data_IF_552902994055
#
_entry.id   IF_552902994055
#
_cell.length_a   1.000
_cell.length_b   1.000
_cell.length_c   1.000
_cell.angle_alpha   90.00
_cell.angle_beta   90.00
_cell.angle_gamma   90.00
#
_symmetry.space_group_name_H-M   'P 1'
#
loop_
_entity.id
_entity.type
_entity.pdbx_description
1 polymer ?
#
# COMPACT_ATOMS: atom_id res chain seq x y z
N UNK A 1 12.16 38.87 18.82
CA UNK A 1 11.83 37.54 17.20
C UNK A 1 12.79 36.80 17.80
N UNK A 2 14.40 37.31 17.57
CA UNK A 2 15.27 36.42 17.34
C UNK A 2 15.97 35.39 18.87
N UNK A 3 15.45 35.47 19.56
CA UNK A 3 15.42 35.06 21.36
C UNK A 3 14.86 33.49 20.94
N UNK A 4 13.64 33.21 20.47
CA UNK A 4 13.05 31.87 20.26
C UNK A 4 13.46 31.31 19.38
N UNK A 5 13.95 31.95 17.63
CA UNK A 5 14.64 30.97 16.69
C UNK A 5 16.22 30.22 17.57
N UNK A 6 16.62 30.97 18.21
CA UNK A 6 17.83 30.82 18.70
C UNK A 6 17.90 29.85 20.05
N UNK A 7 17.05 29.48 20.40
CA UNK A 7 16.31 28.59 21.68
C UNK A 7 16.13 27.07 20.85
N UNK A 8 15.10 27.63 19.42
CA UNK A 8 15.03 26.30 19.02
C UNK A 8 16.47 25.57 18.11
N UNK A 9 17.35 26.82 17.49
CA UNK A 9 19.17 26.03 16.69
C UNK A 9 19.11 25.60 18.12
N UNK A 10 19.58 25.90 18.97
CA UNK A 10 20.22 25.85 20.27
C UNK A 10 20.12 23.74 20.77
N UNK A 11 18.21 23.78 21.28
CA UNK A 11 17.94 22.57 21.02
C UNK A 11 18.29 21.51 20.33
N UNK A 12 17.91 21.82 19.01
CA UNK A 12 18.61 20.93 17.79
C UNK A 12 19.81 20.62 17.89
N UNK A 13 20.48 21.55 17.88
CA UNK A 13 21.98 21.48 18.21
C UNK A 13 22.79 20.46 19.15
N UNK A 14 22.06 21.06 20.68
CA UNK A 14 22.57 19.76 21.39
C UNK A 14 21.94 17.93 21.32
N UNK A 15 20.73 18.11 20.85
CA UNK A 15 20.22 16.60 20.06
C UNK A 15 21.50 15.89 19.20
N UNK A 16 21.42 16.68 17.87
CA UNK A 16 22.33 16.37 17.36
C UNK A 16 23.49 15.99 17.36
N UNK A 17 24.32 16.69 18.21
CA UNK A 17 25.84 16.17 19.02
C UNK A 17 25.94 15.42 19.60
N UNK A 18 24.57 15.04 20.22
CA UNK A 18 24.45 13.75 21.61
C UNK A 18 23.57 12.56 20.71
N UNK A 19 23.14 12.56 19.60
CA UNK A 19 22.44 11.27 19.43
C UNK A 19 22.88 10.66 17.66
N UNK A 20 23.82 11.92 16.98
CA UNK A 20 23.22 12.53 15.37
C UNK A 20 24.55 12.61 14.75
N UNK A 21 24.59 13.39 14.15
CA UNK A 21 25.79 14.02 13.30
C UNK A 21 25.39 15.29 13.04
N UNK A 22 26.70 15.63 12.29
CA UNK A 22 26.54 17.55 11.54
C UNK A 22 25.29 17.20 10.27
N UNK A 23 25.35 16.22 9.79
CA UNK A 23 24.42 16.01 8.69
C UNK A 23 22.94 16.27 9.25
N UNK A 24 22.24 15.43 9.89
CA UNK A 24 20.93 15.82 10.43
C UNK A 24 21.13 16.87 11.46
N UNK A 25 22.25 17.52 11.61
CA UNK A 25 21.64 19.10 12.20
C UNK A 25 21.07 19.73 10.65
N UNK A 26 22.49 19.76 9.71
CA UNK A 26 22.04 20.87 8.71
C UNK A 26 21.15 20.61 7.81
N UNK A 27 20.35 19.29 7.92
CA UNK A 27 18.99 19.06 7.64
C UNK A 27 18.08 19.85 8.48
N UNK A 28 18.11 19.82 9.58
CA UNK A 28 17.16 20.16 10.61
C UNK A 28 17.21 21.47 10.56
N UNK A 29 17.98 22.46 10.34
CA UNK A 29 18.55 23.90 10.20
C UNK A 29 17.98 24.22 8.95
N UNK A 30 17.91 23.50 8.23
CA UNK A 30 17.33 23.66 6.70
C UNK A 30 16.01 23.69 6.49
N UNK A 31 15.24 23.00 6.97
CA UNK A 31 13.65 22.72 7.63
C UNK A 31 13.17 24.15 8.46
N UNK A 32 14.16 23.88 9.51
CA UNK A 32 13.50 25.75 10.26
C UNK A 32 13.68 27.08 9.55
N UNK A 33 14.61 26.89 8.14
CA UNK A 33 14.71 28.11 7.45
C UNK A 33 13.42 27.88 6.54
N UNK A 34 13.42 26.87 6.15
CA UNK A 34 12.07 27.02 5.20
C UNK A 34 10.63 27.25 5.79
N UNK A 35 10.69 26.58 7.34
CA UNK A 35 9.30 27.03 8.11
C UNK A 35 9.20 28.33 8.11
N UNK A 36 10.58 29.30 8.16
CA UNK A 36 10.36 30.82 8.38
C UNK A 36 9.91 31.68 7.13
N UNK A 37 10.87 30.97 6.30
CA UNK A 37 10.68 31.51 5.35
C UNK A 37 9.08 31.37 4.70
N UNK A 38 8.60 30.31 4.65
CA UNK A 38 7.19 30.14 4.55
C UNK A 38 5.85 30.88 5.57
N UNK A 39 6.47 30.96 6.80
CA UNK A 39 5.64 31.55 7.67
C UNK A 39 6.23 31.93 8.90
N UNK A 40 6.96 33.05 9.11
CA UNK A 40 7.79 33.52 10.53
C UNK A 40 7.10 33.17 11.54
N UNK A 41 5.61 33.76 11.75
CA UNK A 41 4.98 34.08 12.99
C UNK A 41 4.53 32.92 13.59
N UNK A 42 4.28 31.56 13.02
CA UNK A 42 4.03 30.95 13.19
C UNK A 42 4.70 29.71 14.29
N UNK A 43 6.15 30.06 14.71
CA UNK A 43 7.04 29.55 15.99
C UNK A 43 6.47 30.05 17.06
N UNK A 44 5.47 31.19 17.21
CA UNK A 44 5.41 31.86 18.30
C UNK A 44 3.84 30.78 19.06
N UNK A 45 3.30 30.09 18.23
CA UNK A 45 1.86 29.41 18.87
C UNK A 45 2.87 28.56 19.67
N UNK A 46 3.41 28.18 19.96
CA UNK A 46 4.19 27.04 21.07
C UNK A 46 5.41 27.33 21.75
N UNK A 47 5.89 26.30 22.28
CA UNK A 47 6.73 26.42 22.99
C UNK A 47 8.26 25.65 22.17
N UNK A 48 9.37 26.40 22.26
CA UNK A 48 10.51 26.14 21.51
C UNK A 48 11.23 24.46 21.37
N UNK A 49 10.84 24.04 22.67
CA UNK A 49 10.93 22.25 22.63
C UNK A 49 10.13 21.62 22.00
N UNK A 50 8.62 22.06 21.85
CA UNK A 50 7.63 21.47 20.58
C UNK A 50 8.41 21.32 19.61
N UNK A 51 8.59 22.88 18.95
CA UNK A 51 9.40 22.99 17.08
C UNK A 51 10.64 22.18 16.96
N UNK A 52 11.38 22.40 17.76
CA UNK A 52 12.75 21.58 17.95
C UNK A 52 12.32 20.23 17.52
N UNK A 53 11.73 19.66 18.38
CA UNK A 53 11.28 18.03 18.62
C UNK A 53 10.56 17.73 17.87
N UNK A 54 9.49 18.73 17.31
CA UNK A 54 8.43 18.49 15.49
C UNK A 54 9.62 18.46 14.48
N UNK A 55 10.86 19.45 14.22
CA UNK A 55 12.25 19.41 13.28
C UNK A 55 12.26 17.89 13.50
N UNK A 56 13.19 17.88 14.36
CA UNK A 56 13.95 16.37 14.57
C UNK A 56 13.19 15.34 13.85
N UNK A 57 11.98 14.87 14.88
CA UNK A 57 11.34 14.24 14.17
C UNK A 57 10.99 13.60 12.73
N UNK A 58 10.83 15.09 12.06
CA UNK A 58 10.54 15.16 11.02
C UNK A 58 12.24 14.24 10.17
N UNK A 59 13.15 14.74 10.55
CA UNK A 59 14.47 14.41 10.13
C UNK A 59 14.56 12.72 10.31
N UNK A 60 14.54 12.40 11.72
CA UNK A 60 14.70 10.93 12.59
C UNK A 60 13.54 9.72 11.32
N UNK A 61 12.40 10.90 11.23
CA UNK A 61 11.00 9.89 10.33
C UNK A 61 11.67 10.21 8.62
N UNK A 62 12.45 11.02 8.59
CA UNK A 62 13.30 11.09 7.01
C UNK A 62 14.07 9.85 6.59
N UNK A 63 14.82 9.76 7.57
CA UNK A 63 15.97 9.00 7.61
C UNK A 63 16.04 7.64 8.12
N UNK A 64 15.14 7.13 8.64
CA UNK A 64 15.08 5.86 8.88
C UNK A 64 15.65 5.81 10.40
N UNK A 65 15.48 6.16 11.23
CA UNK A 65 16.48 6.53 12.44
C UNK A 65 15.91 5.58 13.51
N UNK A 66 13.90 5.33 13.34
CA UNK A 66 13.58 4.16 14.15
C UNK A 66 13.70 2.94 13.66
N UNK A 67 14.23 2.50 12.61
CA UNK A 67 14.64 1.40 12.52
C UNK A 67 15.64 0.53 13.05
N UNK A 68 15.52 -0.52 13.67
CA UNK A 68 16.78 -1.16 14.85
C UNK A 68 18.41 -0.94 14.01
N UNK A 69 17.75 -1.65 12.84
CA UNK A 69 19.30 -1.74 11.72
C UNK A 69 19.92 -0.65 11.29
N UNK A 70 19.44 0.21 11.49
CA UNK A 70 20.25 2.35 11.24
C UNK A 70 21.34 2.11 12.37
N UNK A 71 22.64 2.42 12.44
CA UNK A 71 23.80 2.66 12.74
C UNK A 71 23.45 3.45 14.33
N UNK A 72 22.47 4.47 13.60
CA UNK A 72 22.17 5.51 14.95
C UNK A 72 20.71 5.48 15.27
N UNK A 73 20.18 4.35 15.55
CA UNK A 73 18.92 3.96 15.83
C UNK A 73 18.64 4.12 17.35
N UNK A 74 17.18 4.80 17.33
CA UNK A 74 16.48 5.23 18.04
C UNK A 74 15.16 4.82 18.25
N UNK A 75 14.44 4.71 19.27
CA UNK A 75 12.78 4.20 19.03
C UNK A 75 12.53 5.21 19.50
N UNK A 76 10.81 5.40 18.81
CA UNK A 76 9.96 7.21 19.23
C UNK A 76 9.67 7.30 21.00
N UNK A 77 9.66 6.01 21.68
CA UNK A 77 9.63 6.39 22.90
C UNK A 77 11.22 6.79 23.70
N UNK A 78 12.10 6.71 23.45
CA UNK A 78 13.51 7.06 23.81
C UNK A 78 13.71 8.96 23.33
N UNK A 79 13.34 9.01 22.11
CA UNK A 79 13.72 10.08 21.41
C UNK A 79 12.71 11.10 22.42
N UNK A 80 11.29 10.65 22.75
CA UNK A 80 10.25 11.13 23.44
C UNK A 80 10.78 12.14 24.77
N UNK A 81 10.91 10.88 25.32
CA UNK A 81 11.83 10.88 26.44
C UNK A 81 12.77 11.52 26.96
N UNK A 82 13.80 11.55 26.34
CA UNK A 82 15.30 12.88 25.83
C UNK A 82 14.75 13.49 25.82
N UNK A 83 13.90 14.28 25.02
CA UNK A 83 13.13 15.57 24.79
C UNK A 83 12.22 16.09 25.63
N UNK A 84 11.72 15.63 26.41
CA UNK A 84 11.09 15.51 27.51
C UNK A 84 9.21 16.40 26.88
N UNK A 85 8.85 16.08 25.37
CA UNK A 85 7.77 16.16 24.56
C UNK A 85 7.00 15.10 23.95
N UNK A 86 5.71 15.11 24.44
CA UNK A 86 4.91 14.14 24.40
C UNK A 86 4.76 13.67 22.76
N UNK A 87 4.58 12.13 22.25
CA UNK A 87 4.89 11.55 21.23
C UNK A 87 3.02 12.25 20.19
N UNK A 88 2.52 12.51 20.74
CA UNK A 88 1.23 13.41 20.46
C UNK A 88 1.51 14.33 19.92
N UNK A 89 1.93 15.50 20.92
CA UNK A 89 2.42 16.44 20.63
C UNK A 89 3.53 16.95 19.43
N UNK A 90 4.09 16.25 19.49
CA UNK A 90 4.98 15.85 18.49
C UNK A 90 4.65 16.01 16.92
N UNK A 91 3.88 14.53 16.85
CA UNK A 91 3.44 14.08 15.38
C UNK A 91 2.12 15.11 15.33
N UNK A 92 1.38 15.98 16.10
CA UNK A 92 0.90 16.73 15.39
C UNK A 92 1.14 18.36 15.14
N UNK A 93 2.21 18.60 15.69
CA UNK A 93 3.33 19.89 14.99
C UNK A 93 4.07 19.12 14.12
N UNK A 94 4.93 17.86 13.87
CA UNK A 94 5.68 17.67 12.86
C UNK A 94 4.62 17.67 11.28
N UNK A 95 3.04 17.43 11.50
CA UNK A 95 1.93 17.09 10.92
C UNK A 95 1.82 18.76 10.17
N UNK A 96 1.90 19.60 11.13
CA UNK A 96 1.76 21.14 10.50
C UNK A 96 3.27 21.63 10.10
N UNK A 97 4.15 21.17 10.35
CA UNK A 97 5.89 21.46 9.55
C UNK A 97 5.40 21.13 8.73
N UNK A 98 4.60 19.59 8.10
CA UNK A 98 5.30 19.35 6.77
C UNK A 98 4.28 19.99 5.91
N UNK A 99 3.21 20.67 6.18
CA UNK A 99 1.73 21.29 5.88
C UNK A 99 2.37 22.77 5.38
N UNK A 100 3.12 23.30 6.40
CA UNK A 100 3.39 24.96 6.00
C UNK A 100 4.47 24.81 4.83
N UNK A 101 5.44 24.24 5.28
CA UNK A 101 6.41 23.87 4.09
C UNK A 101 6.64 23.04 3.10
N UNK A 102 5.57 22.90 2.77
CA UNK A 102 5.40 21.84 1.56
C UNK A 102 6.45 20.64 1.76
N UNK A 103 6.64 20.11 2.74
CA UNK A 103 7.86 19.54 3.07
C UNK A 103 6.82 18.24 2.71
N UNK A 104 6.51 17.42 1.68
CA UNK A 104 6.10 15.60 1.44
C UNK A 104 7.19 15.30 1.49
N UNK A 105 7.15 14.01 2.13
CA UNK A 105 8.47 12.85 1.78
C UNK A 105 9.36 12.81 0.74
N UNK A 106 8.74 13.30 -0.62
CA UNK A 106 9.89 13.68 -1.34
C UNK A 106 11.02 14.21 -1.81
N UNK A 107 10.81 15.19 -0.53
CA UNK A 107 11.99 16.28 -0.40
C UNK A 107 13.25 15.43 0.04
N UNK A 108 13.80 15.21 -0.97
CA UNK A 108 15.36 14.88 -1.04
C UNK A 108 16.34 15.14 -0.07
N UNK A 109 16.21 16.77 -0.30
CA UNK A 109 16.77 17.35 0.66
C UNK A 109 16.56 17.32 2.32
N UNK A 110 16.15 16.16 2.88
CA UNK A 110 15.90 15.69 3.94
C UNK A 110 16.15 14.32 4.50
N UNK A 111 16.80 14.21 3.39
CA UNK A 111 17.27 12.66 3.23
C UNK A 111 19.05 12.90 3.36
N UNK A 112 19.88 12.39 4.14
CA UNK A 112 20.75 12.37 4.88
C UNK A 112 21.93 11.31 3.26
N UNK A 113 22.86 12.33 2.58
CA UNK A 113 23.65 11.24 1.69
C UNK A 113 24.34 10.11 2.54
N UNK A 114 24.75 9.83 3.72
CA UNK A 114 25.47 9.12 4.54
C UNK A 114 24.46 7.92 4.34
N UNK A 115 22.88 8.01 4.87
CA UNK A 115 22.20 7.05 5.11
C UNK A 115 22.13 6.13 3.87
N UNK A 116 22.04 7.03 2.89
CA UNK A 116 21.61 6.77 1.14
C UNK A 116 22.66 5.69 0.60
N UNK A 117 24.23 6.08 1.12
CA UNK A 117 25.38 5.14 1.17
C UNK A 117 24.98 3.78 2.27
N UNK A 118 24.70 4.17 3.05
CA UNK A 118 24.68 2.80 4.37
C UNK A 118 23.75 1.96 3.43
N UNK A 119 22.82 2.48 3.21
CA UNK A 119 21.27 1.35 2.74
C UNK A 119 21.69 1.00 1.23
N UNK A 120 22.64 1.74 0.50
CA UNK A 120 23.35 1.23 -0.85
C UNK A 120 24.18 0.18 -0.63
N UNK A 121 25.11 0.05 0.72
CA UNK A 121 26.23 -0.60 0.76
C UNK A 121 25.44 -2.13 1.69
N UNK A 122 24.41 -2.04 2.18
CA UNK A 122 23.86 -3.50 2.97
C UNK A 122 22.78 -4.01 1.72
N UNK A 123 22.55 -3.42 0.59
CA UNK A 123 22.07 -3.99 -0.52
C UNK A 123 22.61 -4.67 -1.76
N UNK A 124 24.05 -3.60 -1.88
CA UNK A 124 24.88 -3.81 -2.99
C UNK A 124 26.15 -4.42 -3.12
N UNK A 125 26.72 -6.21 -2.91
CA UNK A 125 27.88 -6.53 -2.88
C UNK A 125 28.70 -5.48 -4.38
N UNK A 126 28.51 -5.64 -5.26
CA UNK A 126 29.41 -5.01 -6.61
C UNK A 126 28.80 -3.80 -7.70
N UNK A 127 29.73 -3.17 -8.17
CA UNK A 127 29.70 -1.74 -8.07
C UNK A 127 29.61 -1.87 -10.03
N UNK A 128 28.30 -1.01 -10.49
CA UNK A 128 28.63 0.11 -11.45
C UNK A 128 28.05 1.31 -10.98
N UNK A 129 28.15 2.22 -12.04
CA UNK A 129 27.55 3.62 -11.91
C UNK A 129 26.37 3.88 -10.96
N UNK A 130 26.02 4.00 -9.77
CA UNK A 130 24.85 4.21 -9.15
C UNK A 130 24.34 5.39 -9.76
N UNK A 131 23.46 5.29 -10.40
CA UNK A 131 22.56 6.26 -10.23
C UNK A 131 21.50 6.07 -9.06
N UNK A 132 22.03 7.61 -8.26
CA UNK A 132 22.27 7.65 -6.74
C UNK A 132 20.64 8.34 -6.59
N UNK A 133 19.94 9.14 -7.22
CA UNK A 133 18.39 9.66 -7.20
C UNK A 133 17.63 8.29 -7.37
N UNK A 134 17.87 7.32 -8.73
CA UNK A 134 16.93 6.32 -8.73
C UNK A 134 17.22 5.71 -7.57
N UNK A 135 18.20 5.08 -6.69
CA UNK A 135 18.37 4.16 -5.83
C UNK A 135 17.67 4.68 -4.82
N UNK A 136 18.00 6.24 -4.33
CA UNK A 136 17.17 7.07 -3.73
C UNK A 136 16.12 6.66 -3.40
N UNK A 137 14.99 6.55 -4.87
CA UNK A 137 13.55 6.43 -5.03
C UNK A 137 13.52 4.94 -4.29
N UNK A 138 14.48 3.85 -4.96
CA UNK A 138 14.25 2.84 -4.66
C UNK A 138 14.01 2.05 -3.61
N UNK A 139 15.09 2.77 -2.28
CA UNK A 139 14.90 2.78 -1.23
C UNK A 139 13.97 3.18 -0.61
N UNK A 140 13.26 4.31 -0.78
CA UNK A 140 11.88 4.88 -0.38
C UNK A 140 10.96 4.20 -0.71
N UNK A 141 10.87 3.91 -2.22
CA UNK A 141 9.74 3.05 -2.22
C UNK A 141 9.66 1.48 -1.38
N UNK A 142 10.06 1.01 -1.44
CA UNK A 142 10.32 -0.09 -0.44
C UNK A 142 10.08 0.22 0.67
N UNK A 143 10.59 1.65 1.90
CA UNK A 143 10.27 1.78 2.86
C UNK A 143 9.13 2.05 3.26
N UNK A 144 8.46 2.59 2.00
CA UNK A 144 6.40 3.05 2.18
C UNK A 144 5.94 1.98 2.10
N UNK A 145 6.24 0.89 1.78
CA UNK A 145 5.53 -0.70 1.51
C UNK A 145 6.12 -0.60 2.71
N UNK A 146 6.69 -0.98 3.14
CA UNK A 146 7.20 -1.82 4.64
C UNK A 146 6.75 -1.14 5.86
N UNK A 147 6.51 0.59 5.83
CA UNK A 147 5.74 1.36 6.56
C UNK A 147 4.05 1.19 6.49
N UNK A 148 3.46 0.73 5.41
CA UNK A 148 2.34 0.47 5.39
C UNK A 148 1.81 -0.82 5.87
N UNK A 149 2.78 -1.68 5.91
CA UNK A 149 2.14 -2.83 6.15
C UNK A 149 2.44 -2.74 7.82
N UNK A 150 3.27 -2.21 8.16
CA UNK A 150 3.46 -2.17 9.86
C UNK A 150 2.55 -1.14 10.29
N UNK A 151 1.83 -0.42 9.86
CA UNK A 151 1.59 0.59 9.93
C UNK A 151 0.02 0.39 11.16
N UNK A 152 0.10 1.19 12.08
CA UNK A 152 -0.91 0.68 13.38
C UNK A 152 -2.39 0.68 12.98
N UNK A 153 -3.11 1.58 11.91
CA UNK A 153 -4.12 1.45 11.91
C UNK A 153 -4.29 1.89 10.42
N UNK A 154 -5.63 1.67 9.68
CA UNK A 154 -5.89 1.67 8.02
C UNK A 154 -5.68 2.93 7.47
N UNK A 155 -5.54 4.27 8.06
CA UNK A 155 -5.83 5.74 7.25
C UNK A 155 -4.13 5.93 7.11
N UNK A 156 -3.42 5.60 8.02
CA UNK A 156 -2.57 5.71 8.39
C UNK A 156 -0.85 4.31 7.29
N UNK A 157 -1.54 3.09 6.79
CA UNK A 157 -1.66 2.33 6.47
C UNK A 157 -1.65 2.96 4.72
N UNK A 158 -2.98 3.51 4.30
CA UNK A 158 -3.45 3.79 2.97
C UNK A 158 -2.38 4.90 2.60
N UNK A 159 -1.68 6.02 3.40
CA UNK A 159 -1.04 7.27 3.13
C UNK A 159 0.04 6.59 2.94
N UNK A 160 0.49 5.88 3.86
CA UNK A 160 2.18 5.13 3.25
C UNK A 160 1.87 4.51 2.47
N UNK A 161 0.58 3.74 1.77
CA UNK A 161 0.91 3.09 0.27
C UNK A 161 0.58 4.11 -0.98
N UNK A 162 -0.27 5.10 -0.71
CA UNK A 162 -0.29 6.34 -1.60
C UNK A 162 1.09 7.02 -1.84
N UNK A 163 1.71 7.28 -0.97
CA UNK A 163 3.37 7.34 -1.21
C UNK A 163 4.28 6.71 -2.31
N UNK A 164 3.85 5.53 -1.29
CA UNK A 164 4.67 4.52 -2.23
C UNK A 164 4.40 4.17 -4.13
N UNK A 165 2.96 4.43 -4.10
CA UNK A 165 2.63 4.83 -5.45
C UNK A 165 3.09 5.85 -6.08
N UNK A 166 3.11 7.14 -5.42
CA UNK A 166 3.95 8.23 -5.92
C UNK A 166 5.16 8.22 -6.30
N UNK A 167 6.01 7.63 -5.36
CA UNK A 167 7.30 6.91 -5.70
C UNK A 167 7.58 6.00 -6.85
N UNK A 168 6.64 5.03 -7.19
CA UNK A 168 6.74 4.33 -7.99
C UNK A 168 6.79 4.85 -9.15
N UNK A 169 5.40 6.24 -9.63
CA UNK A 169 5.50 6.60 -10.89
C UNK A 169 6.50 7.47 -11.26
N UNK A 170 7.09 7.92 -9.97
CA UNK A 170 8.85 8.43 -10.26
C UNK A 170 9.94 8.36 -10.46
N UNK A 171 9.93 6.76 -9.94
CA UNK A 171 10.82 5.92 -11.09
C UNK A 171 10.83 5.07 -12.00
N UNK A 172 9.58 5.50 -12.84
CA UNK A 172 9.35 5.00 -14.02
C UNK A 172 10.28 5.56 -15.57
N UNK A 173 11.17 5.31 -15.81
CA UNK A 173 12.00 5.71 -16.92
C UNK A 173 11.12 5.33 -18.13
N UNK A 174 12.24 5.99 -19.30
CA UNK A 174 11.98 6.08 -20.95
C UNK A 174 11.57 4.75 -21.60
N UNK A 175 12.75 4.24 -20.79
CA UNK A 175 12.78 2.46 -21.18
C UNK A 175 12.03 1.58 -20.66
N UNK A 176 11.30 1.68 -19.62
CA UNK A 176 10.53 1.27 -18.99
C UNK A 176 9.41 0.82 -19.70
N UNK A 177 8.72 2.17 -20.16
CA UNK A 177 7.70 2.68 -20.39
C UNK A 177 7.70 2.32 -21.94
N UNK A 178 8.49 1.93 -22.52
CA UNK A 178 8.46 0.92 -23.86
C UNK A 178 8.20 -0.28 -23.77
N UNK A 179 9.21 -0.67 -23.11
CA UNK A 179 8.80 -2.24 -22.55
C UNK A 179 7.14 -2.54 -22.50
N UNK A 180 6.44 -1.77 -21.78
CA UNK A 180 5.04 -2.01 -21.60
C UNK A 180 5.37 -1.94 -20.03
N UNK A 181 4.15 -1.59 -19.10
CA UNK A 181 3.87 -1.92 -18.12
C UNK A 181 3.96 -2.60 -17.14
N UNK A 182 3.53 -4.25 -17.67
CA UNK A 182 3.59 -5.11 -17.20
C UNK A 182 5.34 -5.80 -17.12
N UNK A 183 6.25 -5.62 -17.97
CA UNK A 183 7.43 -6.00 -18.60
C UNK A 183 8.71 -5.14 -17.68
N UNK A 184 8.47 -3.90 -17.92
CA UNK A 184 9.38 -2.65 -16.90
C UNK A 184 9.28 -2.75 -15.33
N UNK A 185 10.96 -3.02 -15.69
CA UNK A 185 10.79 -3.08 -13.67
C UNK A 185 9.59 -2.00 -13.40
N UNK A 186 10.51 -0.83 -13.14
CA UNK A 186 10.10 0.53 -12.29
C UNK A 186 8.13 0.57 -12.38
N UNK A 187 7.72 0.28 -13.53
CA UNK A 187 6.50 0.37 -14.28
C UNK A 187 5.41 -1.10 -13.52
N UNK A 188 6.11 -1.78 -13.30
CA UNK A 188 5.63 -3.10 -12.70
C UNK A 188 5.43 -2.75 -11.36
N UNK A 189 6.80 -2.16 -10.70
CA UNK A 189 6.89 -1.58 -8.94
C UNK A 189 5.53 -0.58 -9.41
N UNK A 190 5.18 0.12 -9.82
CA UNK A 190 4.31 1.12 -9.71
C UNK A 190 3.13 0.16 -10.14
N UNK A 191 2.90 -0.65 -10.41
CA UNK A 191 1.32 -1.27 -10.86
C UNK A 191 1.38 -1.92 -9.42
N UNK A 192 1.87 -2.66 -9.23
CA UNK A 192 2.47 -3.38 -7.66
C UNK A 192 1.82 -2.51 -6.24
N UNK A 193 2.18 -1.40 -6.44
CA UNK A 193 1.84 -0.46 -5.57
C UNK A 193 0.49 -0.13 -5.44
N UNK A 194 0.19 0.40 -6.49
CA UNK A 194 -1.98 1.09 -7.19
C UNK A 194 -2.52 -0.75 -6.47
N UNK A 195 -2.36 -2.01 -7.01
CA UNK A 195 -3.07 -2.95 -6.54
C UNK A 195 -2.60 -3.11 -5.00
N UNK A 196 -1.78 -2.81 -3.82
CA UNK A 196 -1.70 -3.01 -2.68
C UNK A 196 -2.46 -1.67 -2.15
N UNK A 197 -2.70 -0.56 -3.36
CA UNK A 197 -3.36 0.72 -2.65
C UNK A 197 -4.90 0.27 -2.78
N UNK A 198 -5.54 -0.51 -3.98
CA UNK A 198 -6.98 -0.59 -3.80
C UNK A 198 -7.17 -2.06 -2.84
N UNK A 199 -6.55 -2.71 -2.62
CA UNK A 199 -6.48 -3.58 -1.30
C UNK A 199 -6.95 -3.34 -0.22
N UNK A 200 -6.46 -2.21 0.24
CA UNK A 200 -6.39 -1.33 1.70
C UNK A 200 -7.47 -0.84 2.07
N UNK A 201 -7.77 0.73 0.61
CA UNK A 201 -9.01 1.12 0.61
C UNK A 201 -10.07 0.24 0.32
N UNK A 202 -10.17 -1.03 -0.09
CA UNK A 202 -11.16 -2.12 0.03
C UNK A 202 -11.55 -2.96 1.86
N UNK A 203 -10.53 -2.86 2.32
CA UNK A 203 -9.98 -2.85 3.29
C UNK A 203 -11.04 -2.06 4.68
N UNK A 204 -11.46 -0.93 4.03
CA UNK A 204 -11.70 0.23 4.63
C UNK A 204 -13.36 0.07 4.27
N UNK A 205 -13.83 -0.08 3.22
CA UNK A 205 -15.12 -0.30 2.78
C UNK A 205 -15.25 0.65 1.82
N UNK A 206 -13.63 1.54 1.48
CA UNK A 206 -13.82 2.91 0.60
C UNK A 206 -13.85 2.24 -1.14
N UNK A 207 -14.89 1.29 -1.40
CA UNK A 207 -15.10 0.57 -2.69
C UNK A 207 -14.88 1.36 -3.85
N UNK A 208 -15.85 3.00 -3.81
CA UNK A 208 -15.40 3.78 -4.63
C UNK A 208 -14.14 3.92 -5.04
N UNK A 209 -12.93 4.44 -4.33
CA UNK A 209 -12.01 4.56 -4.88
C UNK A 209 -10.82 3.64 -4.81
N UNK A 210 -11.45 2.26 -4.30
CA UNK A 210 -10.37 0.86 -4.95
C UNK A 210 -11.00 0.36 -6.23
N UNK A 211 -12.51 0.83 -6.68
CA UNK A 211 -12.97 0.81 -8.37
C UNK A 211 -11.96 1.87 -9.11
N UNK A 212 -11.77 2.62 -8.52
CA UNK A 212 -11.13 3.69 -9.67
C UNK A 212 -9.43 3.29 -10.03
N UNK A 213 -9.08 3.04 -8.73
CA UNK A 213 -7.49 2.52 -8.83
C UNK A 213 -7.42 1.44 -9.83
N UNK A 214 -8.08 -0.19 -9.56
CA UNK A 214 -8.79 -1.10 -10.02
C UNK A 214 -9.26 -0.63 -11.84
N UNK A 215 -9.86 -0.09 -12.07
CA UNK A 215 -10.03 0.36 -13.47
C UNK A 215 -8.90 1.18 -14.16
N UNK A 216 -8.42 1.98 -13.30
CA UNK A 216 -7.04 2.57 -13.64
C UNK A 216 -5.80 1.53 -14.25
N UNK A 217 -5.97 0.46 -13.35
CA UNK A 217 -4.62 -0.85 -13.58
C UNK A 217 -5.02 -1.79 -14.87
N UNK A 218 -6.01 -1.87 -15.10
CA UNK A 218 -6.66 -2.47 -16.35
C UNK A 218 -6.92 -1.27 -17.61
N UNK A 219 -6.62 -0.30 -18.06
CA UNK A 219 -6.47 0.78 -18.66
C UNK A 219 -4.84 0.88 -19.09
N UNK A 220 -4.32 0.87 -18.14
CA UNK A 220 -2.57 0.53 -18.29
C UNK A 220 -2.31 -0.47 -18.70
N UNK A 221 -2.87 -1.36 -18.32
CA UNK A 221 -1.98 -3.00 -18.66
C UNK A 221 -2.97 -4.08 -18.87
N UNK A 222 -3.90 -3.46 -20.39
CA UNK A 222 -5.69 -4.17 -20.61
C UNK A 222 -5.08 -5.89 -20.65
N UNK A 223 -4.20 -6.72 -21.07
CA UNK A 223 -4.22 -7.77 -21.02
C UNK A 223 -3.84 -8.37 -19.47
N UNK A 224 -4.08 -7.51 -18.66
CA UNK A 224 -4.21 -8.19 -17.18
C UNK A 224 -3.57 -9.55 -16.71
N UNK A 225 -2.26 -9.64 -16.99
CA UNK A 225 -1.18 -10.04 -16.76
C UNK A 225 -1.58 -10.60 -14.99
N UNK A 226 -2.11 -9.32 -14.43
CA UNK A 226 -1.65 -9.55 -12.72
C UNK A 226 -3.15 -9.79 -12.35
N UNK A 227 -4.15 -10.37 -13.44
CA UNK A 227 -5.94 -10.81 -12.57
C UNK A 227 -5.99 -9.52 -11.87
N UNK A 228 -6.24 -8.28 -12.12
CA UNK A 228 -7.04 -7.14 -11.41
C UNK A 228 -8.38 -7.65 -12.01
N UNK A 229 -8.70 -8.34 -13.29
CA UNK A 229 -10.18 -8.08 -13.34
C UNK A 229 -10.72 -8.74 -12.21
N UNK A 230 -9.84 -9.84 -11.69
CA UNK A 230 -10.91 -10.84 -10.62
C UNK A 230 -11.33 -10.17 -10.00
N UNK A 231 -9.78 -9.28 -9.57
CA UNK A 231 -9.97 -8.09 -8.05
C UNK A 231 -11.33 -7.48 -8.35
N UNK A 232 -11.62 -6.20 -9.22
CA UNK A 232 -12.60 -5.25 -9.80
C UNK A 232 -13.80 -6.09 -10.08
N UNK A 233 -14.05 -7.04 -10.33
CA UNK A 233 -15.05 -7.92 -10.32
C UNK A 233 -15.78 -8.29 -9.08
N UNK A 234 -15.09 -8.24 -7.70
CA UNK A 234 -15.16 -8.66 -6.48
C UNK A 234 -16.04 -7.27 -6.02
N UNK A 235 -15.13 -5.83 -6.64
CA UNK A 235 -15.31 -4.49 -5.62
C UNK A 235 -16.62 -3.95 -6.82
N UNK A 236 -16.97 -4.71 -8.09
CA UNK A 236 -18.21 -4.07 -8.74
C UNK A 236 -19.46 -5.32 -8.11
N UNK A 237 -19.23 -6.29 -7.72
CA UNK A 237 -20.33 -7.40 -6.87
C UNK A 237 -20.76 -6.26 -5.98
N UNK A 238 -20.18 -6.01 -5.22
CA UNK A 238 -20.41 -5.19 -3.63
C UNK A 238 -21.05 -3.99 -3.93
N UNK A 239 -20.71 -2.90 -4.86
CA UNK A 239 -21.04 -1.88 -5.38
C UNK A 239 -22.17 -1.99 -5.94
N UNK A 240 -22.52 -3.44 -6.68
CA UNK A 240 -23.95 -4.14 -7.35
C UNK A 240 -23.81 -2.97 -8.67
N UNK A 241 -22.83 -2.34 -9.28
CA UNK A 241 -22.46 -1.68 -10.33
C UNK A 241 -22.73 -2.18 -11.56
N UNK A 242 -24.34 -2.61 -12.24
CA UNK A 242 -24.45 -3.63 -12.94
C UNK A 242 -23.62 -3.17 -14.89
N UNK A 243 -23.71 -1.84 -14.65
CA UNK A 243 -23.47 -1.55 -15.98
C UNK A 243 -21.75 -1.67 -16.11
N UNK A 244 -20.83 -1.60 -15.07
CA UNK A 244 -19.33 -1.99 -14.88
C UNK A 244 -19.32 -3.08 -15.40
N UNK A 245 -20.04 -4.12 -14.22
CA UNK A 245 -19.75 -5.24 -14.24
C UNK A 245 -20.56 -6.10 -16.29
N UNK A 246 -21.38 -5.66 -16.93
CA UNK A 246 -21.12 -5.79 -18.05
C UNK A 246 -20.20 -5.33 -18.56
N UNK A 247 -19.68 -4.13 -18.68
CA UNK A 247 -18.45 -3.72 -19.23
C UNK A 247 -17.27 -4.03 -18.95
N UNK A 248 -16.92 -4.93 -17.90
CA UNK A 248 -16.04 -6.15 -17.69
C UNK A 248 -16.43 -7.40 -18.32
N UNK A 249 -17.44 -7.75 -18.32
CA UNK A 249 -17.49 -9.00 -19.17
C UNK A 249 -17.57 -9.06 -20.36
N UNK A 250 -18.16 -7.66 -21.20
CA UNK A 250 -17.77 -7.24 -22.71
C UNK A 250 -15.87 -7.55 -22.84
N UNK A 251 -15.08 -6.81 -22.08
CA UNK A 251 -13.47 -7.01 -22.09
C UNK A 251 -13.26 -8.10 -21.95
N UNK A 252 -13.73 -8.90 -21.10
CA UNK A 252 -12.70 -10.49 -20.64
C UNK A 252 -14.06 -11.65 -21.21
N UNK A 253 -14.46 -11.11 -22.49
CA UNK A 253 -15.68 -12.39 -23.23
C UNK A 253 -15.28 -13.74 -22.81
N UNK A 254 -13.95 -13.81 -23.20
CA UNK A 254 -13.23 -14.88 -23.38
C UNK A 254 -12.63 -15.71 -22.38
N UNK A 255 -12.91 -15.02 -21.23
CA UNK A 255 -12.46 -15.68 -19.85
C UNK A 255 -13.49 -16.71 -19.57
N UNK A 256 -13.12 -17.76 -19.56
CA UNK A 256 -13.74 -19.02 -18.57
C UNK A 256 -13.49 -19.64 -17.49
N UNK A 257 -12.61 -19.44 -17.15
CA UNK A 257 -11.42 -19.86 -15.59
C UNK A 257 -12.67 -20.00 -14.90
N UNK A 258 -12.54 -21.02 -14.08
CA UNK A 258 -13.53 -22.15 -12.66
C UNK A 258 -14.01 -20.28 -11.68
N UNK A 259 -12.84 -19.57 -11.27
CA UNK A 259 -12.48 -18.55 -10.82
C UNK A 259 -13.95 -17.58 -11.11
N UNK A 260 -13.69 -17.03 -12.79
CA UNK A 260 -14.24 -16.12 -13.17
C UNK A 260 -15.92 -16.63 -12.93
N UNK A 261 -16.53 -18.34 -13.63
CA UNK A 261 -17.60 -18.64 -13.24
C UNK A 261 -18.20 -18.58 -12.02
N UNK A 262 -17.58 -19.02 -10.69
CA UNK A 262 -17.58 -18.72 -9.81
C UNK A 262 -18.08 -17.44 -9.09
N UNK A 263 -17.40 -16.44 -9.46
CA UNK A 263 -17.68 -14.71 -9.45
C UNK A 263 -19.06 -14.13 -10.28
N UNK A 264 -19.15 -14.91 -11.21
CA UNK A 264 -20.30 -14.47 -12.55
C UNK A 264 -21.55 -15.45 -11.48
N UNK A 265 -21.71 -16.74 -11.10
CA UNK A 265 -22.80 -17.68 -10.32
C UNK A 265 -23.11 -16.47 -8.69
N UNK A 266 -22.39 -15.97 -7.94
CA UNK A 266 -22.81 -15.29 -7.02
C UNK A 266 -22.97 -14.15 -7.73
N UNK A 267 -22.65 -13.00 -8.66
CA UNK A 267 -23.51 -11.88 -9.14
C UNK A 267 -24.68 -12.01 -9.72
N UNK A 268 -24.59 -13.25 -10.26
CA UNK A 268 -26.14 -13.26 -11.01
C UNK A 268 -27.10 -14.11 -9.43
N UNK A 269 -26.72 -14.76 -8.66
CA UNK A 269 -27.56 -15.29 -7.19
C UNK A 269 -27.81 -13.79 -6.38
N UNK A 270 -26.67 -13.01 -6.24
CA UNK A 270 -27.19 -11.81 -5.37
C UNK A 270 -27.92 -10.63 -6.52
N UNK A 271 -28.36 -10.69 -8.11
CA UNK A 271 -29.47 -9.86 -8.66
C UNK A 271 -30.74 -11.02 -8.70
N UNK A 272 -30.95 -12.19 -8.27
CA UNK A 272 -32.04 -12.73 -8.45
C UNK A 272 -31.76 -13.76 -9.83
N UNK A 273 -31.12 -13.48 -10.28
CA UNK A 273 -31.03 -14.10 -11.44
C UNK A 273 -31.06 -16.02 -11.66
N UNK A 274 -31.18 -16.68 -10.99
CA UNK A 274 -31.51 -17.63 -10.43
C UNK A 274 -30.84 -18.45 -11.96
N UNK A 275 -31.41 -18.81 -13.02
CA UNK A 275 -31.03 -19.00 -14.46
C UNK A 275 -29.87 -19.27 -14.64
N UNK A 276 -29.41 -17.97 -14.36
CA UNK A 276 -27.57 -17.36 -15.47
C UNK A 276 -26.89 -18.15 -14.07
N UNK A 277 -27.10 -17.68 -12.75
CA UNK A 277 -26.53 -18.36 -11.52
C UNK A 277 -26.34 -20.15 -11.68
N UNK A 278 -27.20 -20.56 -11.74
CA UNK A 278 -27.13 -22.19 -11.92
C UNK A 278 -26.82 -22.78 -12.69
N UNK A 279 -26.06 -21.86 -14.32
CA UNK A 279 -25.46 -22.22 -15.19
C UNK A 279 -24.58 -21.64 -15.45
N UNK A 280 -24.20 -20.86 -15.00
CA UNK A 280 -22.72 -20.27 -13.97
C UNK A 280 -21.70 -21.44 -12.96
N UNK A 281 -22.93 -21.65 -12.10
CA UNK A 281 -22.04 -22.65 -10.76
C UNK A 281 -21.91 -24.02 -11.43
N UNK A 282 -22.75 -24.35 -12.23
CA UNK A 282 -22.57 -25.99 -13.02
C UNK A 282 -21.34 -25.48 -13.83
N UNK A 283 -20.99 -24.70 -14.58
CA UNK A 283 -19.69 -24.45 -15.07
C UNK A 283 -18.67 -24.70 -14.64
N UNK A 284 -18.74 -23.53 -13.67
CA UNK A 284 -17.62 -23.59 -12.48
C UNK A 284 -17.05 -24.95 -11.79
N UNK A 285 -18.31 -25.43 -11.59
CA UNK A 285 -18.22 -26.70 -10.54
C UNK A 285 -17.49 -27.79 -11.47
N UNK A 286 -17.92 -27.99 -13.10
CA UNK A 286 -17.06 -28.95 -14.35
C UNK A 286 -15.78 -28.66 -14.56
N UNK A 287 -15.19 -26.88 -14.17
CA UNK A 287 -13.73 -26.81 -14.31
C UNK A 287 -12.91 -27.45 -13.08
N UNK A 288 -13.74 -26.75 -12.03
CA UNK A 288 -13.20 -26.84 -10.68
C UNK A 288 -13.88 -27.16 -9.60
N UNK A 289 -14.16 -28.02 -8.88
CA UNK A 289 -15.17 -28.54 -7.99
C UNK A 289 -14.86 -28.14 -6.84
N UNK A 290 -13.47 -28.16 -6.59
CA UNK A 290 -12.78 -27.55 -5.22
C UNK A 290 -13.21 -26.19 -4.78
N UNK A 291 -12.91 -25.05 -5.78
CA UNK A 291 -13.34 -24.11 -4.98
C UNK A 291 -14.75 -23.75 -4.07
N UNK A 292 -15.79 -24.54 -4.71
CA UNK A 292 -16.96 -24.11 -4.20
C UNK A 292 -17.08 -25.36 -2.81
N UNK A 293 -15.83 -26.42 -3.03
CA UNK A 293 -15.77 -27.08 -1.61
C UNK A 293 -15.21 -25.99 -0.49
N UNK A 294 -13.79 -25.39 -1.19
CA UNK A 294 -13.08 -24.67 -0.01
C UNK A 294 -13.94 -23.70 0.44
N UNK A 295 -14.79 -23.00 -0.52
CA UNK A 295 -15.65 -22.07 0.15
C UNK A 295 -16.65 -22.22 0.85
N UNK A 296 -17.37 -23.58 1.46
CA UNK A 296 -18.13 -24.26 2.08
C UNK A 296 -17.27 -24.88 3.67
N UNK A 297 -16.19 -25.00 3.46
CA UNK A 297 -15.30 -24.90 4.29
C UNK A 297 -15.02 -26.84 4.86
N UNK A 298 -15.49 -27.67 3.70
CA UNK A 298 -15.68 -29.04 3.41
C UNK A 298 -14.30 -29.70 3.07
N UNK A 299 -12.87 -28.59 3.69
CA UNK A 299 -11.80 -29.88 2.89
C UNK A 299 -11.32 -31.01 3.58
N UNK A 300 -11.99 -31.61 4.71
CA UNK A 300 -11.78 -32.90 5.24
C UNK A 300 -12.82 -33.94 4.73
N UNK A 301 -13.69 -33.35 4.31
CA UNK A 301 -15.07 -34.18 4.22
C UNK A 301 -14.32 -35.31 2.66
N UNK A 302 -13.48 -35.16 2.15
CA UNK A 302 -13.16 -36.05 1.30
C UNK A 302 -11.70 -36.36 1.02
N UNK A 303 -11.29 -37.10 2.03
CA UNK A 303 -10.23 -37.82 1.72
C UNK A 303 -9.20 -38.13 0.32
N UNK A 304 -8.19 -37.65 -0.12
CA UNK A 304 -7.30 -38.17 -1.18
C UNK A 304 -8.17 -38.47 -2.30
N UNK A 305 -9.07 -37.07 -2.64
CA UNK A 305 -9.53 -37.39 -4.02
C UNK A 305 -8.06 -36.85 -4.72
N UNK A 306 -8.11 -37.25 -6.52
CA UNK A 306 -7.12 -36.89 -6.91
C UNK A 306 -6.64 -35.44 -7.37
N UNK A 307 -6.68 -34.62 -6.32
CA UNK A 307 -6.57 -33.00 -6.61
C UNK A 307 -5.39 -32.89 -7.21
N UNK A 308 -5.20 -32.09 -8.37
CA UNK A 308 -3.98 -31.51 -8.72
C UNK A 308 -3.48 -30.63 -7.76
N UNK A 309 -2.17 -30.40 -7.76
CA UNK A 309 -1.46 -29.17 -7.35
C UNK A 309 -2.45 -27.50 -7.63
N UNK A 310 -2.55 -28.02 -8.99
CA UNK A 310 -3.30 -26.54 -10.23
C UNK A 310 -4.38 -26.70 -9.63
N UNK A 311 -5.35 -27.48 -9.89
CA UNK A 311 -6.50 -27.04 -9.27
C UNK A 311 -6.90 -26.61 -7.25
N UNK A 312 -6.14 -27.40 -6.67
CA UNK A 312 -6.02 -26.94 -5.35
C UNK A 312 -5.61 -25.05 -4.97
N UNK A 313 -4.53 -24.95 -5.91
CA UNK A 313 -3.73 -23.78 -5.74
C UNK A 313 -5.27 -22.50 -6.22
N UNK A 314 -6.13 -22.76 -7.25
CA UNK A 314 -6.69 -21.89 -7.92
C UNK A 314 -8.24 -21.93 -6.71
N UNK A 315 -8.08 -22.72 -5.79
CA UNK A 315 -9.28 -22.98 -5.27
C UNK A 315 -8.79 -21.99 -3.64
N UNK A 316 -7.93 -22.58 -3.48
CA UNK A 316 -7.29 -21.34 -2.42
C UNK A 316 -6.81 -20.51 -2.64
N UNK A 317 -6.76 -19.76 -3.79
CA UNK A 317 -6.17 -18.52 -4.29
C UNK A 317 -7.93 -18.01 -4.26
N UNK A 318 -9.05 -18.42 -4.50
CA UNK A 318 -10.38 -17.86 -4.82
C UNK A 318 -10.86 -17.68 -3.48
N UNK A 319 -11.02 -19.02 -2.66
CA UNK A 319 -11.31 -18.71 -1.74
C UNK A 319 -10.83 -17.28 -0.94
N UNK A 320 -8.85 -17.07 -0.56
CA UNK A 320 -8.67 -15.74 -0.46
C UNK A 320 -9.41 -14.49 -0.84
N UNK A 321 -9.42 -14.70 -1.83
CA UNK A 321 -9.95 -13.41 -2.53
C UNK A 321 -11.77 -13.07 -2.55
N UNK A 322 -12.37 -14.38 -2.18
CA UNK A 322 -13.76 -13.58 -2.37
C UNK A 322 -14.48 -14.49 -1.21
N UNK A 323 -13.84 -15.04 0.08
CA UNK A 323 -14.70 -15.62 1.37
C UNK A 323 -15.83 -15.05 1.52
N UNK A 324 -14.78 -13.25 1.96
CA UNK A 324 -15.62 -12.50 2.75
C UNK A 324 -17.13 -11.88 1.68
N UNK A 325 -16.87 -12.01 0.25
CA UNK A 325 -17.92 -11.27 -0.18
C UNK A 325 -19.01 -12.17 -0.45
N UNK A 326 -18.80 -13.88 -0.94
CA UNK A 326 -20.13 -14.74 -0.53
C UNK A 326 -20.33 -14.55 0.74
N UNK A 327 -19.78 -14.93 1.86
CA UNK A 327 -20.08 -14.36 3.13
C UNK A 327 -21.56 -13.13 3.16
N UNK A 328 -21.05 -11.86 2.78
CA UNK A 328 -21.76 -10.79 2.75
C UNK A 328 -23.20 -10.96 1.84
N UNK A 329 -23.06 -11.96 1.17
CA UNK A 329 -24.44 -12.08 0.43
C UNK A 329 -25.48 -12.84 0.72
N UNK A 330 -26.28 -12.35 1.30
CA UNK A 330 -27.43 -13.13 2.17
C UNK A 330 -27.89 -14.45 1.07
N UNK A 331 -27.70 -15.71 2.36
CA UNK A 331 -27.92 -16.65 1.41
C UNK A 331 -26.94 -17.57 0.44
N UNK A 332 -26.32 -16.91 -0.17
CA UNK A 332 -25.17 -17.42 -1.06
C UNK A 332 -24.36 -18.54 -0.52
N UNK A 333 -24.05 -18.24 0.71
CA UNK A 333 -23.79 -19.90 1.11
C UNK A 333 -24.24 -20.85 1.08
N UNK A 334 -25.46 -21.04 1.56
CA UNK A 334 -26.72 -22.02 1.80
C UNK A 334 -27.51 -22.76 0.06
N UNK A 335 -27.13 -21.63 -0.49
CA UNK A 335 -27.54 -22.22 -1.89
C UNK A 335 -26.23 -22.75 -2.60
N UNK A 336 -24.82 -21.80 -2.38
CA UNK A 336 -23.45 -23.02 -2.59
C UNK A 336 -23.75 -24.43 -2.01
N UNK A 337 -23.69 -24.67 -1.02
CA UNK A 337 -23.97 -26.13 -0.61
C UNK A 337 -24.61 -26.79 -1.32
N UNK A 338 -26.47 -26.27 -1.41
CA UNK A 338 -27.17 -27.33 -1.90
C UNK A 338 -26.79 -27.54 -3.83
N UNK A 339 -25.99 -26.50 -4.19
CA UNK A 339 -25.87 -26.81 -5.67
C UNK A 339 -24.04 -27.44 -5.38
N UNK A 340 -23.61 -27.57 -4.57
CA UNK A 340 -22.63 -28.50 -4.53
C UNK A 340 -22.90 -29.84 -3.93
N UNK A 341 -24.15 -30.57 -3.18
CA UNK A 341 -24.76 -31.19 -2.82
C UNK A 341 -25.59 -32.19 -4.11
N UNK A 342 -25.94 -31.14 -4.88
CA UNK A 342 -26.82 -31.68 -6.17
C UNK A 342 -25.45 -32.44 -7.03
N UNK A 343 -25.97 -33.77 -6.83
CA UNK A 343 -24.57 -34.95 -7.61
C UNK A 343 -25.15 -34.56 -9.22
N UNK A 344 -24.22 -34.64 -9.51
CA UNK A 344 -24.93 -34.60 -11.45
C UNK A 344 -25.25 -35.95 -11.41
#
# INVERSE_FOLDING_TARGET
>A
MTSKIEEIKDKINRFCNSNLNQEYKDISFKILQDLLDNNKEIIHSSRADIWSSAILNIVLEQNLLYNKKHPLHITKKEFSKQIGVSLNTINNKSSLIKEVCNIDFLNQDTIAISNIEFWVRESNSKSKAIDLELEKKKILYKRYIKLSQEAKNHIESIRYMEEAVNIGKSMITKEDRQLGFWKGISTRAYMVALESLARKLESIDNLKEARKVLEYLIEINPDDEQGIRYKLFNVLIRLNDRTAINNLFEMYKEEKSATWMYSKALYYFKNKNMFLASDAIKSAKNKNKYIGLYLIDWRNAFGREFVTAEEKGEAVYYYDENIVLWNEVKGSMDWLLKKMLEFS
#
